data_IF_764720294588
#
_entry.id   IF_764720294588
#
_cell.length_a   1.000
_cell.length_b   1.000
_cell.length_c   1.000
_cell.angle_alpha   90.00
_cell.angle_beta   90.00
_cell.angle_gamma   90.00
#
_symmetry.space_group_name_H-M   'P 1'
#
loop_
_entity.id
_entity.type
_entity.pdbx_description
1 polymer ?
#
# COMPACT_ATOMS: atom_id res chain seq x y z
N UNK A 1 35.66 6.71 -26.09
CA UNK A 1 34.59 6.94 -25.15
C UNK A 1 33.06 6.73 -26.28
N UNK A 2 32.21 5.24 -25.92
CA UNK A 2 31.61 5.45 -26.07
C UNK A 2 30.29 6.29 -26.67
N UNK A 3 30.11 6.67 -27.81
CA UNK A 3 29.19 8.04 -27.71
C UNK A 3 27.92 7.52 -27.39
N UNK A 4 27.42 7.83 -27.02
CA UNK A 4 26.08 7.65 -26.45
C UNK A 4 24.80 8.85 -27.28
N UNK A 5 24.16 7.20 -28.11
CA UNK A 5 23.10 7.42 -29.37
C UNK A 5 22.18 7.37 -29.17
N UNK A 6 21.81 6.71 -27.88
CA UNK A 6 20.28 6.39 -27.76
C UNK A 6 20.04 6.84 -25.83
N UNK A 7 18.58 6.78 -25.49
CA UNK A 7 18.26 6.58 -24.56
C UNK A 7 17.27 6.43 -24.28
N UNK A 8 17.02 5.27 -23.29
CA UNK A 8 15.24 5.01 -22.90
C UNK A 8 14.71 5.56 -22.20
N UNK A 9 13.57 6.09 -21.99
CA UNK A 9 12.69 6.94 -22.03
C UNK A 9 11.54 5.81 -20.76
N UNK A 10 11.54 6.35 -19.50
CA UNK A 10 10.41 5.60 -19.04
C UNK A 10 8.74 6.45 -18.96
N UNK A 11 8.03 6.14 -19.79
CA UNK A 11 6.82 6.75 -19.63
C UNK A 11 5.97 6.30 -19.06
N UNK A 12 5.18 7.03 -18.10
CA UNK A 12 4.18 6.68 -17.07
C UNK A 12 2.89 7.74 -16.69
N UNK A 13 1.42 7.40 -16.72
CA UNK A 13 0.95 7.75 -16.78
C UNK A 13 0.16 8.13 -15.22
N UNK A 14 0.44 9.22 -14.89
CA UNK A 14 0.32 9.86 -13.26
C UNK A 14 -0.94 10.67 -13.24
N UNK A 15 -1.42 11.08 -11.79
CA UNK A 15 -2.16 11.88 -11.75
C UNK A 15 -1.84 13.41 -11.51
N UNK A 16 -2.45 14.43 -11.82
CA UNK A 16 -2.51 15.61 -11.17
C UNK A 16 -2.83 15.59 -9.69
N UNK A 17 -2.65 17.00 -9.08
CA UNK A 17 -2.92 17.45 -8.18
C UNK A 17 -4.69 17.33 -8.12
N UNK A 18 -4.97 17.55 -8.92
CA UNK A 18 -6.55 17.82 -9.42
C UNK A 18 -6.95 16.34 -9.11
N UNK A 19 -6.79 14.73 -9.22
CA UNK A 19 -6.63 13.79 -9.07
C UNK A 19 -7.91 13.27 -10.04
N UNK A 20 -8.23 14.30 -11.12
CA UNK A 20 -9.37 13.90 -12.11
C UNK A 20 -8.78 14.12 -13.62
N UNK A 21 -7.74 14.18 -13.79
CA UNK A 21 -6.83 14.56 -15.15
C UNK A 21 -5.71 13.64 -15.03
N UNK A 22 -5.25 12.55 -16.12
CA UNK A 22 -4.02 11.69 -16.39
C UNK A 22 -3.08 12.61 -17.41
N UNK A 23 -2.22 12.57 -16.30
CA UNK A 23 -0.77 13.45 -17.67
C UNK A 23 -0.16 12.57 -17.70
N UNK A 24 0.43 12.32 -18.59
CA UNK A 24 1.76 11.37 -19.64
C UNK A 24 3.04 12.07 -19.06
N UNK A 25 4.22 11.29 -18.07
CA UNK A 25 4.67 11.69 -17.01
C UNK A 25 6.24 10.78 -17.98
N UNK A 26 7.71 11.69 -17.94
CA UNK A 26 8.60 10.65 -18.54
C UNK A 26 9.55 11.12 -17.11
N UNK A 27 9.72 9.73 -16.59
CA UNK A 27 9.90 9.46 -14.85
C UNK A 27 11.44 8.87 -14.56
N UNK A 28 11.87 8.50 -15.89
CA UNK A 28 13.30 8.15 -15.78
C UNK A 28 13.94 7.89 -17.15
N UNK A 29 15.07 8.12 -17.08
CA UNK A 29 15.65 7.60 -18.47
C UNK A 29 17.29 6.96 -18.45
N UNK A 30 17.03 5.56 -19.61
CA UNK A 30 17.84 4.75 -18.81
C UNK A 30 19.14 5.00 -20.23
N UNK A 31 20.13 4.72 -19.67
CA UNK A 31 21.44 4.45 -20.44
C UNK A 31 21.92 3.40 -20.96
N UNK A 32 22.41 2.88 -22.43
CA UNK A 32 22.93 1.82 -23.24
C UNK A 32 23.50 0.82 -22.13
N UNK A 33 24.12 1.20 -21.38
CA UNK A 33 25.30 0.09 -20.47
C UNK A 33 23.98 -0.39 -19.16
N UNK A 34 22.98 0.28 -19.30
CA UNK A 34 21.75 -0.42 -18.14
C UNK A 34 21.63 0.60 -16.74
N UNK A 35 22.33 1.47 -16.22
CA UNK A 35 22.39 3.03 -15.60
C UNK A 35 20.79 3.33 -15.64
N UNK A 36 20.17 3.81 -14.92
CA UNK A 36 18.70 4.45 -14.56
C UNK A 36 18.45 5.55 -13.85
N UNK A 37 18.29 6.62 -14.31
CA UNK A 37 18.64 8.23 -13.46
C UNK A 37 16.57 8.70 -13.63
N UNK A 38 16.74 8.79 -12.49
CA UNK A 38 15.22 9.39 -11.98
C UNK A 38 15.08 11.10 -12.66
N UNK A 39 13.83 11.12 -12.86
CA UNK A 39 13.98 12.69 -13.54
C UNK A 39 13.20 13.33 -12.34
N UNK A 40 13.64 14.38 -12.19
CA UNK A 40 12.90 15.41 -10.79
C UNK A 40 10.93 15.67 -11.12
N UNK A 41 10.29 15.57 -9.84
CA UNK A 41 9.14 15.72 -10.34
C UNK A 41 8.72 16.97 -10.93
N UNK A 42 9.24 17.78 -10.93
CA UNK A 42 8.61 19.36 -11.69
C UNK A 42 9.29 18.96 -13.02
N UNK A 43 10.21 18.51 -13.08
CA UNK A 43 10.54 18.10 -14.94
C UNK A 43 9.64 16.78 -15.49
N UNK A 44 8.95 15.98 -14.57
CA UNK A 44 8.27 14.80 -15.35
C UNK A 44 7.00 15.00 -16.45
N UNK A 45 6.73 16.21 -16.34
CA UNK A 45 5.75 16.20 -17.63
C UNK A 45 5.82 16.21 -18.93
N UNK A 46 5.56 15.29 -19.28
CA UNK A 46 5.57 14.97 -20.78
C UNK A 46 5.96 16.60 -21.92
N UNK A 47 5.00 17.30 -21.51
CA UNK A 47 4.63 18.41 -22.12
C UNK A 47 5.96 19.43 -21.64
N UNK A 48 6.82 18.96 -20.98
CA UNK A 48 8.42 20.00 -20.47
C UNK A 48 9.26 19.63 -21.38
N UNK A 49 9.21 18.40 -22.35
CA UNK A 49 10.04 17.62 -23.16
C UNK A 49 9.96 17.76 -24.58
N UNK A 50 9.45 18.91 -25.48
CA UNK A 50 9.33 19.63 -25.91
C UNK A 50 9.57 18.92 -27.36
N UNK A 51 11.41 18.81 -27.52
CA UNK A 51 11.40 18.01 -29.02
C UNK A 51 11.10 15.69 -28.60
N UNK A 52 10.98 15.97 -27.40
CA UNK A 52 10.58 14.45 -27.51
C UNK A 52 9.07 14.45 -28.22
N UNK A 53 8.28 15.43 -27.81
CA UNK A 53 6.63 15.11 -28.00
C UNK A 53 6.51 15.26 -29.47
N UNK A 54 7.44 15.89 -30.48
CA UNK A 54 7.31 16.01 -31.76
C UNK A 54 7.63 14.94 -32.23
N UNK A 55 8.45 14.21 -31.70
CA UNK A 55 8.65 12.68 -32.40
C UNK A 55 7.55 12.09 -32.95
N UNK A 56 7.73 11.05 -33.71
CA UNK A 56 6.72 9.81 -33.93
C UNK A 56 6.64 9.13 -32.71
N UNK A 57 7.38 8.75 -32.38
CA UNK A 57 7.01 7.32 -30.98
C UNK A 57 6.65 7.88 -30.07
N UNK A 58 6.49 9.32 -29.92
CA UNK A 58 5.38 9.99 -28.68
C UNK A 58 4.30 9.61 -29.26
N UNK A 59 3.43 10.07 -30.20
CA UNK A 59 2.49 9.32 -30.38
C UNK A 59 1.99 7.94 -30.74
N UNK A 60 2.70 7.07 -30.80
CA UNK A 60 3.31 5.80 -30.13
C UNK A 60 2.63 5.38 -28.88
N UNK A 61 3.73 5.91 -27.82
CA UNK A 61 3.23 5.84 -26.90
C UNK A 61 1.79 6.82 -26.04
N UNK A 62 1.48 7.60 -26.65
CA UNK A 62 0.33 7.91 -26.22
C UNK A 62 -0.62 7.02 -26.85
N UNK A 63 -0.63 6.57 -28.00
CA UNK A 63 -1.47 5.07 -28.25
C UNK A 63 -2.06 3.88 -27.37
N UNK A 64 -0.49 3.83 -27.08
CA UNK A 64 -0.12 2.35 -26.16
C UNK A 64 -0.41 2.85 -24.63
N UNK A 65 -0.52 3.73 -23.84
CA UNK A 65 -0.61 3.87 -22.59
C UNK A 65 -2.55 4.38 -22.20
N UNK A 66 -3.08 3.94 -22.20
CA UNK A 66 -4.55 3.99 -21.87
C UNK A 66 -5.05 4.16 -20.58
N UNK A 67 -4.19 3.59 -19.18
CA UNK A 67 -4.78 3.94 -18.09
C UNK A 67 -3.65 4.54 -17.16
N UNK A 68 -4.41 5.05 -16.10
CA UNK A 68 -3.44 5.25 -14.84
C UNK A 68 -2.88 4.25 -14.49
N UNK A 69 -1.08 4.80 -13.80
CA UNK A 69 0.58 4.16 -13.65
C UNK A 69 0.57 3.11 -14.31
N UNK A 70 -0.15 2.84 -15.75
CA UNK A 70 0.80 2.37 -17.37
C UNK A 70 1.73 2.83 -16.93
N UNK A 71 3.05 2.29 -17.71
CA UNK A 71 4.10 2.45 -18.03
C UNK A 71 4.89 1.66 -19.37
N UNK A 72 5.91 2.50 -20.10
CA UNK A 72 6.03 1.88 -20.78
C UNK A 72 7.91 2.72 -21.12
N UNK A 73 8.94 1.87 -21.53
CA UNK A 73 9.85 1.91 -21.13
C UNK A 73 10.66 1.86 -23.09
N UNK A 74 10.89 3.14 -24.18
CA UNK A 74 11.21 3.29 -25.09
C UNK A 74 12.39 3.40 -25.62
N UNK A 75 13.17 3.18 -26.28
CA UNK A 75 14.47 3.34 -26.89
C UNK A 75 14.34 5.05 -27.88
N UNK A 76 14.87 5.56 -27.72
CA UNK A 76 14.87 6.77 -28.74
C UNK A 76 16.32 7.24 -28.80
N UNK A 77 16.75 7.46 -30.44
CA UNK A 77 17.57 7.72 -31.23
C UNK A 77 17.61 9.40 -30.38
N UNK A 78 19.19 9.55 -30.30
CA UNK A 78 19.55 10.98 -30.00
C UNK A 78 20.29 11.72 -30.53
N UNK A 79 18.98 12.83 -31.17
CA UNK A 79 19.14 14.15 -32.24
C UNK A 79 20.21 14.77 -31.70
N UNK A 80 21.06 15.82 -32.71
CA UNK A 80 21.52 17.11 -31.70
C UNK A 80 21.10 17.72 -30.96
N UNK A 81 19.74 18.05 -31.18
CA UNK A 81 18.67 18.95 -30.01
C UNK A 81 18.75 18.20 -29.20
N UNK A 82 18.41 16.74 -28.99
CA UNK A 82 17.77 16.00 -27.76
C UNK A 82 19.65 15.75 -27.09
N UNK A 83 20.37 15.76 -27.48
CA UNK A 83 21.43 15.81 -26.67
C UNK A 83 22.21 16.64 -26.10
N UNK A 84 22.07 17.86 -26.44
CA UNK A 84 22.13 18.89 -26.07
C UNK A 84 21.32 19.41 -24.98
N UNK A 85 19.88 18.67 -24.93
CA UNK A 85 18.49 19.05 -23.99
C UNK A 85 19.11 17.54 -22.35
N UNK A 86 19.79 16.71 -23.08
CA UNK A 86 19.41 15.51 -22.13
C UNK A 86 21.26 15.17 -21.57
N UNK A 87 22.34 15.39 -22.52
CA UNK A 87 23.61 15.28 -21.98
C UNK A 87 24.42 16.57 -21.89
N UNK A 88 25.44 16.62 -20.80
CA UNK A 88 26.75 17.15 -21.36
C UNK A 88 27.99 17.02 -22.07
N UNK A 89 28.85 17.79 -22.62
CA UNK A 89 30.03 17.28 -23.05
C UNK A 89 30.64 16.45 -22.31
N UNK A 90 30.34 15.93 -21.23
CA UNK A 90 31.06 14.61 -20.74
C UNK A 90 30.36 13.38 -20.68
N UNK A 91 29.01 13.78 -21.17
CA UNK A 91 27.92 12.63 -21.25
C UNK A 91 27.54 12.35 -20.36
N UNK A 92 27.30 13.22 -19.36
CA UNK A 92 26.40 13.04 -18.21
C UNK A 92 24.84 13.36 -18.50
N UNK A 93 24.14 12.72 -17.50
CA UNK A 93 22.33 12.71 -17.78
C UNK A 93 22.33 14.23 -17.04
N UNK A 94 21.47 15.03 -18.24
CA UNK A 94 20.84 16.36 -17.25
C UNK A 94 19.62 16.64 -17.63
N UNK A 95 19.32 17.84 -17.22
CA UNK A 95 17.32 18.76 -17.21
C UNK A 95 17.98 19.86 -17.24
N UNK A 96 17.70 20.74 -18.03
CA UNK A 96 18.04 22.35 -17.39
C UNK A 96 19.81 22.26 -17.25
N UNK A 97 19.33 22.73 -15.69
CA UNK A 97 21.26 23.26 -15.18
C UNK A 97 21.24 21.87 -13.92
N UNK A 98 20.40 20.85 -13.87
CA UNK A 98 20.26 19.33 -13.23
C UNK A 98 20.81 18.36 -13.36
N UNK A 99 21.82 17.92 -12.98
CA UNK A 99 22.49 16.25 -13.10
C UNK A 99 21.36 15.59 -12.68
N UNK A 100 21.07 14.14 -13.55
CA UNK A 100 20.03 13.38 -12.96
C UNK A 100 21.05 12.23 -11.41
N UNK A 101 19.99 11.98 -10.85
CA UNK A 101 20.01 11.38 -10.21
C UNK A 101 20.09 9.82 -10.20
N UNK A 102 20.98 8.95 -9.88
CA UNK A 102 20.96 7.95 -10.41
C UNK A 102 20.38 6.89 -9.37
N UNK A 103 19.40 5.94 -10.47
CA UNK A 103 18.36 4.85 -9.46
C UNK A 103 18.99 3.53 -9.40
N UNK A 104 19.87 3.31 -8.16
CA UNK A 104 20.02 1.89 -8.50
C UNK A 104 19.07 0.70 -7.99
N UNK A 105 18.81 -0.18 -9.70
CA UNK A 105 18.77 -1.07 -9.63
C UNK A 105 18.95 -2.56 -8.62
N UNK A 106 18.67 -2.05 -7.09
CA UNK A 106 18.71 -3.20 -6.33
C UNK A 106 17.48 -4.09 -6.56
N UNK A 107 17.63 -4.99 -6.80
CA UNK A 107 16.74 -6.37 -6.61
C UNK A 107 15.76 -5.48 -5.33
N UNK A 108 14.68 -5.62 -5.57
CA UNK A 108 13.84 -5.34 -4.31
C UNK A 108 13.63 -6.20 -3.31
N UNK A 109 15.02 -6.72 -2.44
CA UNK A 109 14.65 -6.85 -1.37
C UNK A 109 14.10 -5.67 -0.27
N UNK A 110 13.23 -4.70 -0.74
CA UNK A 110 13.07 -3.91 0.16
C UNK A 110 11.66 -4.23 1.06
N UNK A 111 12.40 -4.78 2.13
CA UNK A 111 11.57 -5.24 3.22
C UNK A 111 12.04 -4.09 4.18
N UNK A 112 11.81 -3.27 3.80
CA UNK A 112 11.07 -1.19 4.43
C UNK A 112 10.39 -1.00 4.42
N UNK A 113 9.05 -0.89 3.63
CA UNK A 113 8.38 -0.52 3.16
C UNK A 113 7.25 -1.10 3.05
N UNK A 114 7.47 -2.70 3.28
CA UNK A 114 6.34 -3.53 3.33
C UNK A 114 6.23 -3.66 5.00
N UNK A 115 6.39 -3.31 5.87
CA UNK A 115 6.46 -3.48 7.32
C UNK A 115 5.02 -2.67 8.01
N UNK A 116 5.26 -1.18 7.26
CA UNK A 116 4.06 -0.82 7.84
C UNK A 116 2.55 -1.39 7.16
N UNK A 117 2.21 -1.75 5.48
CA UNK A 117 1.45 -2.23 5.32
C UNK A 117 1.02 -3.66 5.84
N UNK A 118 1.76 -5.17 5.93
CA UNK A 118 1.77 -6.03 6.62
C UNK A 118 1.56 -5.56 7.95
N UNK A 119 2.12 -4.77 8.43
CA UNK A 119 1.08 -4.43 10.14
C UNK A 119 -0.21 -3.99 9.82
N UNK A 120 -0.82 -3.18 8.92
CA UNK A 120 -1.65 -2.91 8.65
C UNK A 120 -2.54 -3.88 8.21
N UNK A 121 -2.63 -4.63 7.32
CA UNK A 121 -3.56 -5.70 6.89
C UNK A 121 -3.43 -6.94 8.22
N UNK A 122 -2.39 -7.34 9.14
CA UNK A 122 -2.54 -8.20 10.10
C UNK A 122 -3.24 -7.19 10.93
N UNK A 123 -3.50 -6.02 11.29
CA UNK A 123 -4.33 -4.96 12.49
C UNK A 123 -5.41 -5.25 12.09
N UNK A 124 -5.83 -5.38 10.57
CA UNK A 124 -7.51 -5.42 9.90
C UNK A 124 -7.66 -6.65 9.79
N UNK A 125 -6.70 -7.56 9.63
CA UNK A 125 -7.47 -8.91 9.71
C UNK A 125 -7.62 -9.14 11.31
N UNK A 126 -6.74 -9.17 12.18
CA UNK A 126 -7.13 -9.52 13.90
C UNK A 126 -8.82 -8.78 14.13
N UNK A 127 -8.64 -7.55 13.64
CA UNK A 127 -9.52 -6.51 13.88
C UNK A 127 -11.36 -7.24 13.43
N UNK A 128 -10.80 -7.58 12.58
CA UNK A 128 -12.03 -8.47 11.69
C UNK A 128 -12.43 -9.78 12.35
N UNK A 129 -11.06 -10.52 12.85
CA UNK A 129 -11.72 -11.99 13.03
C UNK A 129 -12.07 -11.74 15.29
N UNK A 130 -11.57 -10.72 15.59
CA UNK A 130 -12.16 -10.14 16.73
C UNK A 130 -13.48 -9.86 17.05
N UNK A 131 -14.12 -9.20 15.88
CA UNK A 131 -15.06 -8.19 15.73
C UNK A 131 -16.46 -9.61 15.59
N UNK A 132 -16.02 -10.81 14.56
CA UNK A 132 -16.65 -11.65 14.48
C UNK A 132 -16.84 -12.85 15.31
N UNK A 133 -15.60 -13.11 16.39
CA UNK A 133 -15.48 -13.62 17.53
C UNK A 133 -16.74 -13.06 18.38
N UNK A 134 -16.48 -12.15 18.42
CA UNK A 134 -16.96 -10.86 19.52
C UNK A 134 -18.71 -11.31 19.45
N UNK A 135 -19.08 -11.32 18.08
CA UNK A 135 -20.37 -11.29 17.33
C UNK A 135 -20.76 -12.68 17.73
N UNK A 136 -20.16 -13.56 17.66
CA UNK A 136 -20.75 -15.12 18.07
C UNK A 136 -20.65 -15.11 19.54
N UNK A 137 -20.01 -14.87 19.96
CA UNK A 137 -19.48 -14.85 21.90
C UNK A 137 -21.13 -13.87 22.32
N UNK A 138 -21.34 -12.68 22.05
CA UNK A 138 -22.61 -12.53 22.22
C UNK A 138 -23.98 -13.28 21.73
N UNK A 139 -23.87 -14.14 20.67
CA UNK A 139 -25.04 -14.82 20.61
C UNK A 139 -24.80 -16.30 21.26
N UNK A 140 -23.57 -16.48 21.48
CA UNK A 140 -23.85 -17.93 22.55
C UNK A 140 -24.23 -17.84 23.87
N UNK A 141 -23.80 -16.38 24.55
CA UNK A 141 -24.40 -15.54 25.51
C UNK A 141 -25.77 -15.84 25.62
N UNK A 142 -26.80 -15.40 25.10
CA UNK A 142 -27.65 -15.26 24.75
C UNK A 142 -28.92 -16.51 25.14
N UNK A 143 -28.12 -18.34 24.91
CA UNK A 143 -28.35 -19.26 25.18
C UNK A 143 -28.18 -19.86 25.82
N UNK A 144 -27.45 -19.31 26.87
CA UNK A 144 -27.43 -19.47 28.80
C UNK A 144 -28.61 -19.87 29.52
N UNK A 145 -28.97 -20.86 29.81
CA UNK A 145 -29.84 -20.81 30.91
C UNK A 145 -29.72 -20.78 31.93
N UNK A 146 -29.10 -19.33 32.38
CA UNK A 146 -29.23 -19.00 33.59
C UNK A 146 -29.26 -17.77 33.85
N UNK A 147 -29.90 -16.72 35.07
CA UNK A 147 -30.21 -15.72 35.34
C UNK A 147 -28.87 -14.95 35.73
N UNK A 148 -28.75 -13.57 35.60
CA UNK A 148 -27.49 -13.08 35.81
C UNK A 148 -27.77 -13.03 38.14
N UNK A 149 -26.43 -12.40 37.72
CA UNK A 149 -26.00 -12.28 39.31
C UNK A 149 -26.71 -11.36 39.40
N UNK A 150 -27.05 -11.23 40.93
CA UNK A 150 -27.09 -9.66 41.64
C UNK A 150 -26.90 -9.97 43.16
N UNK A 151 -26.33 -11.04 43.31
CA UNK A 151 -26.18 -11.37 44.76
C UNK A 151 -27.39 -11.71 45.74
N UNK A 152 -28.68 -11.93 45.28
CA UNK A 152 -29.80 -11.97 46.08
C UNK A 152 -30.37 -13.82 45.75
N UNK A 153 -30.31 -13.87 44.29
CA UNK A 153 -30.41 -15.01 43.33
C UNK A 153 -29.97 -16.36 44.14
N UNK A 154 -29.11 -16.76 44.41
CA UNK A 154 -28.07 -17.88 44.94
C UNK A 154 -27.01 -17.41 45.32
N UNK A 155 -26.18 -18.45 45.76
CA UNK A 155 -24.59 -18.08 46.41
C UNK A 155 -24.14 -17.80 45.67
N UNK A 156 -22.89 -17.19 45.39
CA UNK A 156 -22.27 -17.14 44.71
C UNK A 156 -20.96 -18.47 43.91
N UNK A 157 -20.93 -19.27 44.82
CA UNK A 157 -20.52 -20.69 44.38
C UNK A 157 -20.88 -21.67 43.80
N UNK A 158 -22.48 -21.52 43.67
CA UNK A 158 -23.63 -22.38 42.91
C UNK A 158 -23.58 -21.59 41.74
N UNK A 159 -23.88 -20.10 41.94
CA UNK A 159 -24.08 -19.35 40.46
C UNK A 159 -22.87 -19.20 39.57
N UNK A 160 -21.55 -19.40 40.14
CA UNK A 160 -20.29 -19.53 39.18
C UNK A 160 -20.11 -20.82 38.64
N UNK A 161 -20.45 -21.94 39.42
CA UNK A 161 -20.49 -23.34 39.37
C UNK A 161 -21.70 -23.75 37.98
N UNK A 162 -22.53 -22.72 37.97
CA UNK A 162 -23.74 -22.97 37.10
C UNK A 162 -23.36 -22.22 35.57
N UNK A 163 -22.70 -21.06 35.45
CA UNK A 163 -22.36 -20.01 35.07
C UNK A 163 -20.65 -21.24 33.82
N UNK A 164 -20.27 -21.69 34.41
CA UNK A 164 -19.00 -22.84 34.48
C UNK A 164 -19.71 -23.91 33.52
N UNK A 165 -20.98 -24.17 33.98
CA UNK A 165 -21.15 -25.67 33.12
C UNK A 165 -21.78 -25.54 32.10
N UNK A 166 -22.98 -23.86 31.77
CA UNK A 166 -22.80 -23.45 30.68
C UNK A 166 -21.45 -23.03 29.42
N UNK A 167 -20.60 -22.86 30.40
CA UNK A 167 -19.28 -22.27 29.73
C UNK A 167 -18.97 -23.68 29.03
N UNK A 168 -18.71 -24.90 29.82
CA UNK A 168 -18.58 -26.22 29.26
C UNK A 168 -19.31 -26.64 28.22
N UNK A 169 -20.86 -26.68 28.08
CA UNK A 169 -21.96 -26.92 27.23
C UNK A 169 -21.80 -26.10 25.83
N UNK A 170 -21.13 -25.35 25.95
CA UNK A 170 -21.27 -24.83 24.67
C UNK A 170 -19.22 -24.73 24.00
N UNK A 171 -18.76 -25.47 24.70
CA UNK A 171 -17.57 -25.82 24.31
C UNK A 171 -16.47 -24.24 24.78
N UNK A 172 -16.39 -24.08 25.16
CA UNK A 172 -16.01 -22.28 25.90
C UNK A 172 -14.64 -22.62 27.03
N UNK A 173 -13.88 -23.16 26.17
CA UNK A 173 -12.54 -23.58 27.00
C UNK A 173 -11.40 -22.24 27.72
N UNK A 174 -11.58 -21.03 26.70
CA UNK A 174 -10.92 -19.97 26.64
C UNK A 174 -10.74 -18.98 27.90
N UNK A 175 -10.30 -18.67 28.16
CA UNK A 175 -10.36 -17.98 29.65
C UNK A 175 -10.89 -16.24 29.41
N UNK A 176 -10.41 -16.02 28.50
CA UNK A 176 -10.81 -14.43 27.77
C UNK A 176 -12.16 -14.24 27.58
N UNK A 177 -12.86 -15.50 26.96
CA UNK A 177 -13.54 -15.57 26.33
C UNK A 177 -14.86 -15.86 27.43
N UNK A 178 -14.80 -16.64 28.55
CA UNK A 178 -15.40 -16.68 29.69
C UNK A 178 -15.34 -15.79 30.23
N UNK A 179 -14.31 -14.76 30.87
CA UNK A 179 -14.37 -13.56 31.19
C UNK A 179 -15.43 -12.56 30.62
N UNK A 180 -14.91 -12.64 29.43
CA UNK A 180 -16.45 -11.81 28.31
C UNK A 180 -17.80 -12.19 28.87
N UNK A 181 -18.22 -13.18 28.77
CA UNK A 181 -19.05 -13.59 28.94
C UNK A 181 -19.74 -13.45 30.04
N UNK A 182 -18.92 -13.79 31.05
CA UNK A 182 -19.05 -13.92 32.58
C UNK A 182 -19.57 -12.05 33.14
N UNK A 183 -18.43 -11.21 32.43
CA UNK A 183 -19.56 -9.83 32.05
C UNK A 183 -20.84 -9.13 32.03
N UNK A 184 -21.07 -10.27 30.95
CA UNK A 184 -22.21 -9.68 30.65
C UNK A 184 -23.85 -9.97 31.31
N UNK A 185 -23.28 -11.48 32.70
CA UNK A 185 -24.27 -11.81 33.31
C UNK A 185 -24.05 -11.42 34.76
N UNK A 186 -23.03 -10.54 34.88
CA UNK A 186 -23.31 -9.79 36.20
C UNK A 186 -24.33 -8.16 36.20
N UNK A 187 -24.76 -7.99 37.61
CA UNK A 187 -25.51 -6.80 37.30
C UNK A 187 -24.64 -5.99 37.68
N UNK A 188 -24.75 -4.49 37.75
CA UNK A 188 -23.75 -3.30 38.04
C UNK A 188 -23.92 -2.92 39.01
N UNK A 189 -24.31 -3.90 40.26
CA UNK A 189 -24.04 -3.65 41.36
C UNK A 189 -23.37 -4.83 42.42
N UNK A 190 -22.91 -5.43 41.36
CA UNK A 190 -22.15 -6.57 41.64
C UNK A 190 -20.68 -6.70 40.50
N UNK A 191 -20.56 -5.78 39.63
CA UNK A 191 -19.37 -5.44 38.58
C UNK A 191 -18.21 -4.60 39.57
N UNK A 192 -18.79 -3.40 40.22
CA UNK A 192 -18.33 -2.77 41.18
C UNK A 192 -17.87 -3.35 42.45
#
# INVERSE_FOLDING_TARGET
MNKINKLQFTFTVRNTTDLKTNVLCITSIGTPDGHVYAVPDEYQPATLHKEIIKLPVFNNVKNSLKKRHQTRKIWINLTEELTNIYLDEGGNLQIGEFYLEEIEDKPQTTNVAEQPLIKMLEKLLEKSQNQSEIKNIGKIAKQFIIDKFNGKNSNADQWITSFEKECERFDISDDDKKIEILKSFMDKGAAD
#
